data_IF_839776705065
#
_entry.id   IF_839776705065
#
_cell.length_a   1.000
_cell.length_b   1.000
_cell.length_c   1.000
_cell.angle_alpha   90.00
_cell.angle_beta   90.00
_cell.angle_gamma   90.00
#
_symmetry.space_group_name_H-M   'P 1'
#
loop_
_entity.id
_entity.type
_entity.pdbx_description
1 polymer ?
#
# COMPACT_ATOMS: atom_id res chain seq x y z
N UNK A 1 -19.49 -20.96 16.47
CA UNK A 1 -19.11 -21.38 18.06
C UNK A 1 -18.44 -23.11 17.97
N UNK A 2 -17.47 -23.31 18.29
CA UNK A 2 -17.33 -24.87 17.87
C UNK A 2 -17.63 -25.70 18.25
N UNK A 3 -19.00 -25.21 19.57
CA UNK A 3 -19.68 -26.41 20.03
C UNK A 3 -20.96 -26.20 20.28
N UNK A 4 -21.50 -25.11 19.53
CA UNK A 4 -23.18 -24.78 18.88
C UNK A 4 -23.82 -26.13 18.91
N UNK A 5 -23.51 -26.88 18.48
CA UNK A 5 -24.11 -27.91 17.85
C UNK A 5 -24.53 -29.21 19.25
N UNK A 6 -23.43 -29.60 19.98
CA UNK A 6 -22.86 -29.94 21.44
C UNK A 6 -24.70 -29.18 22.26
N UNK A 7 -24.35 -28.34 22.81
CA UNK A 7 -25.53 -27.35 23.23
C UNK A 7 -26.46 -27.52 22.71
N UNK A 8 -26.65 -27.41 21.42
CA UNK A 8 -28.23 -27.78 21.21
C UNK A 8 -28.68 -29.02 21.54
N UNK A 9 -28.01 -30.11 21.39
CA UNK A 9 -27.89 -31.47 21.82
C UNK A 9 -28.75 -31.96 23.21
N UNK A 10 -28.08 -30.91 23.93
CA UNK A 10 -28.09 -30.39 25.56
C UNK A 10 -29.78 -30.18 25.81
N UNK A 11 -29.72 -29.07 24.73
CA UNK A 11 -31.34 -28.43 24.56
C UNK A 11 -32.56 -29.34 24.45
N UNK A 12 -32.09 -30.11 23.28
CA UNK A 12 -33.09 -30.47 23.11
C UNK A 12 -33.22 -31.82 24.18
N UNK A 13 -31.96 -32.37 24.57
CA UNK A 13 -32.38 -33.90 25.40
C UNK A 13 -33.19 -33.33 26.91
N UNK A 14 -33.06 -32.04 27.20
CA UNK A 14 -33.70 -31.40 28.15
C UNK A 14 -35.40 -31.45 27.91
N UNK A 15 -35.27 -30.60 26.68
CA UNK A 15 -36.55 -30.16 26.48
C UNK A 15 -37.37 -31.44 26.15
N UNK A 16 -37.11 -32.45 25.31
CA UNK A 16 -38.02 -33.64 24.89
C UNK A 16 -38.10 -34.86 26.02
N UNK A 17 -37.11 -35.23 26.60
CA UNK A 17 -36.74 -36.36 27.39
C UNK A 17 -36.74 -35.98 28.85
N UNK A 18 -36.49 -34.90 29.12
CA UNK A 18 -36.85 -34.10 30.73
C UNK A 18 -34.96 -34.52 31.20
N UNK A 19 -33.99 -35.10 30.80
CA UNK A 19 -33.16 -35.46 30.87
C UNK A 19 -32.01 -33.87 31.91
N UNK A 20 -32.05 -34.43 32.82
CA UNK A 20 -30.61 -32.46 33.70
C UNK A 20 -30.25 -32.89 33.14
N UNK A 21 -29.79 -31.27 32.89
CA UNK A 21 -28.65 -30.42 31.73
C UNK A 21 -27.34 -30.76 32.51
N UNK A 22 -27.26 -31.23 33.54
CA UNK A 22 -25.56 -31.21 34.22
C UNK A 22 -25.24 -32.96 33.85
N UNK A 23 -26.23 -33.62 33.82
CA UNK A 23 -26.09 -35.28 33.18
C UNK A 23 -25.77 -35.25 31.34
N UNK A 24 -26.45 -34.66 30.59
CA UNK A 24 -26.18 -34.55 29.78
C UNK A 24 -24.94 -33.68 29.34
N UNK A 25 -24.37 -32.58 30.09
CA UNK A 25 -23.66 -31.86 29.58
C UNK A 25 -22.42 -32.81 30.32
N UNK A 26 -22.53 -33.75 31.14
CA UNK A 26 -21.16 -34.86 31.72
C UNK A 26 -21.25 -35.83 30.57
N UNK A 27 -21.82 -36.26 29.81
CA UNK A 27 -21.82 -37.30 28.64
C UNK A 27 -21.51 -36.68 27.50
N UNK A 28 -21.27 -35.54 27.27
CA UNK A 28 -21.19 -34.40 25.92
C UNK A 28 -19.73 -33.97 26.54
N UNK A 29 -19.01 -34.16 27.93
CA UNK A 29 -18.03 -33.53 28.08
C UNK A 29 -17.92 -32.06 27.72
N UNK A 30 -19.06 -31.57 28.37
CA UNK A 30 -18.97 -29.70 28.16
C UNK A 30 -19.18 -29.35 29.33
N UNK A 31 -19.09 -28.13 29.01
CA UNK A 31 -18.96 -27.49 30.59
C UNK A 31 -20.08 -26.76 31.16
N UNK A 32 -20.89 -27.24 31.76
CA UNK A 32 -22.80 -26.66 32.65
C UNK A 32 -22.57 -25.25 32.50
N UNK A 33 -21.64 -24.55 32.54
CA UNK A 33 -21.51 -23.15 32.89
C UNK A 33 -21.25 -22.22 31.98
N UNK A 34 -21.04 -23.28 30.40
CA UNK A 34 -20.85 -22.84 29.07
C UNK A 34 -21.96 -22.99 28.29
N UNK A 35 -22.57 -23.48 28.80
CA UNK A 35 -24.07 -24.51 28.30
C UNK A 35 -25.22 -23.27 28.66
N UNK A 36 -25.10 -22.77 29.89
CA UNK A 36 -25.79 -22.04 30.25
C UNK A 36 -25.75 -20.63 30.05
N UNK A 37 -24.36 -20.72 29.85
CA UNK A 37 -24.29 -18.85 29.61
C UNK A 37 -25.17 -18.92 27.85
N UNK A 38 -24.57 -20.25 26.95
CA UNK A 38 -25.19 -20.17 25.55
C UNK A 38 -26.67 -20.25 25.78
N UNK A 39 -27.37 -20.90 26.67
CA UNK A 39 -28.67 -21.37 27.05
C UNK A 39 -29.36 -19.57 27.36
N UNK A 40 -28.81 -18.64 28.14
CA UNK A 40 -29.39 -17.30 28.50
C UNK A 40 -29.61 -16.52 27.17
N UNK A 41 -28.72 -16.37 26.30
CA UNK A 41 -28.52 -15.79 25.20
C UNK A 41 -27.90 -14.72 25.24
N UNK A 42 -27.28 -13.94 26.67
CA UNK A 42 -26.50 -12.92 27.11
C UNK A 42 -25.28 -12.96 25.86
N UNK A 43 -25.20 -11.83 25.52
CA UNK A 43 -23.74 -11.92 24.41
C UNK A 43 -22.72 -11.09 25.72
N UNK A 44 -22.03 -11.64 25.92
CA UNK A 44 -20.68 -10.83 26.97
C UNK A 44 -20.14 -9.35 26.17
N UNK A 45 -19.69 -8.64 26.64
CA UNK A 45 -19.50 -7.05 26.36
C UNK A 45 -18.38 -7.16 25.12
N UNK A 46 -17.09 -8.30 25.14
CA UNK A 46 -16.15 -8.44 24.04
C UNK A 46 -16.84 -8.96 22.96
N UNK A 47 -18.38 -10.12 23.20
CA UNK A 47 -18.82 -10.42 21.60
C UNK A 47 -19.46 -9.70 20.88
N UNK A 48 -20.12 -8.39 21.87
CA UNK A 48 -20.57 -6.99 20.90
C UNK A 48 -19.77 -6.33 20.66
N UNK A 49 -18.85 -5.63 21.13
CA UNK A 49 -17.62 -5.38 20.56
C UNK A 49 -17.06 -5.46 19.41
N UNK A 50 -16.86 -6.88 19.51
CA UNK A 50 -16.17 -7.65 18.03
C UNK A 50 -17.45 -7.75 17.19
N UNK A 51 -18.51 -7.51 17.45
CA UNK A 51 -19.41 -7.24 16.52
C UNK A 51 -19.52 -6.22 15.57
N UNK A 52 -19.15 -4.87 16.63
CA UNK A 52 -19.36 -3.57 16.00
C UNK A 52 -17.92 -3.49 15.35
N UNK A 53 -16.69 -4.34 15.30
CA UNK A 53 -15.50 -4.15 15.06
C UNK A 53 -15.41 -4.61 13.40
N UNK A 54 -16.52 -5.88 13.48
CA UNK A 54 -16.31 -7.07 12.33
C UNK A 54 -17.40 -6.52 11.22
N UNK A 55 -18.64 -4.96 11.69
CA UNK A 55 -19.28 -4.27 10.37
C UNK A 55 -18.16 -3.50 9.83
N UNK A 56 -17.12 -2.48 11.13
CA UNK A 56 -16.18 -1.89 10.17
C UNK A 56 -15.11 -2.02 9.59
N UNK A 57 -14.68 -3.25 9.87
CA UNK A 57 -14.24 -4.13 9.18
C UNK A 57 -14.57 -4.78 7.51
N UNK A 58 -15.89 -4.90 7.82
CA UNK A 58 -16.89 -5.47 6.60
C UNK A 58 -17.04 -4.24 5.56
N UNK A 59 -17.09 -2.60 6.59
CA UNK A 59 -17.28 -1.60 5.45
C UNK A 59 -16.02 -1.19 4.88
N UNK A 60 -14.57 -1.42 5.68
CA UNK A 60 -13.59 -0.85 5.36
C UNK A 60 -12.93 -2.01 3.58
N UNK A 61 -13.87 -3.11 4.03
CA UNK A 61 -13.16 -4.11 2.59
C UNK A 61 -13.74 -3.74 1.79
N UNK A 62 -15.32 -3.40 1.91
CA UNK A 62 -15.87 -3.32 0.68
C UNK A 62 -15.99 -2.03 -0.06
N UNK A 63 -15.28 -0.88 0.69
CA UNK A 63 -14.58 0.27 -0.41
C UNK A 63 -13.38 0.13 -0.56
N UNK A 64 -12.53 -0.35 -0.16
CA UNK A 64 -11.04 -0.92 -0.44
C UNK A 64 -11.10 -2.82 -0.40
N UNK A 65 -11.50 -3.62 -1.31
CA UNK A 65 -11.64 -4.78 -1.35
C UNK A 65 -9.77 -5.37 -1.46
N UNK A 66 -8.77 -4.73 -2.01
CA UNK A 66 -7.29 -4.75 -2.19
C UNK A 66 -6.80 -5.06 -0.81
N UNK A 67 -7.27 -4.61 0.59
CA UNK A 67 -6.36 -4.52 1.75
C UNK A 67 -6.83 -5.72 2.44
N UNK A 68 -5.62 -5.94 2.91
CA UNK A 68 -5.40 -7.33 3.71
C UNK A 68 -5.53 -6.94 5.24
N UNK A 69 -5.66 -7.75 6.08
CA UNK A 69 -6.43 -7.45 7.70
C UNK A 69 -5.14 -6.56 8.23
N UNK A 70 -4.03 -6.34 7.91
CA UNK A 70 -3.03 -5.14 8.72
C UNK A 70 -3.10 -3.75 7.82
N UNK A 71 -3.76 -3.74 6.56
CA UNK A 71 -4.07 -2.41 6.17
C UNK A 71 -5.88 -2.41 7.27
N UNK A 72 -6.67 -3.03 6.56
CA UNK A 72 -7.90 -2.81 7.29
C UNK A 72 -7.24 -2.17 9.05
N UNK A 73 -6.53 -3.05 9.38
CA UNK A 73 -6.24 -2.56 11.06
C UNK A 73 -5.59 -1.13 11.14
N UNK A 74 -4.84 -0.64 10.12
CA UNK A 74 -4.42 0.37 10.17
C UNK A 74 -5.49 1.67 9.61
N UNK A 75 -6.32 1.24 8.92
CA UNK A 75 -7.59 2.22 8.82
C UNK A 75 -8.46 2.46 10.21
N UNK A 76 -8.60 1.75 10.71
CA UNK A 76 -9.54 1.44 12.09
C UNK A 76 -8.55 1.84 13.43
N UNK A 77 -7.28 2.33 12.98
CA UNK A 77 -6.69 3.00 13.99
C UNK A 77 -6.43 4.46 13.97
N UNK A 78 -6.45 4.73 12.37
CA UNK A 78 -6.19 6.25 11.56
C UNK A 78 -7.55 6.96 11.72
N UNK A 79 -8.41 5.73 10.91
CA UNK A 79 -9.92 6.65 10.47
C UNK A 79 -11.09 7.17 11.66
N UNK A 80 -10.92 5.00 12.70
CA UNK A 80 -11.49 4.79 13.71
C UNK A 80 -11.32 4.85 14.75
N UNK A 81 -9.91 5.50 15.41
CA UNK A 81 -9.70 5.73 16.46
C UNK A 81 -9.59 4.49 17.24
N UNK A 82 -9.86 3.01 16.61
CA UNK A 82 -9.90 1.90 17.15
C UNK A 82 -8.83 0.99 17.12
N UNK A 83 -7.74 1.10 18.55
CA UNK A 83 -6.65 0.03 18.52
C UNK A 83 -6.79 -0.89 19.02
N UNK A 84 -6.68 -2.11 18.50
CA UNK A 84 -6.80 -3.27 18.32
C UNK A 84 -5.96 -4.30 17.69
N UNK A 85 -5.52 -5.49 18.09
CA UNK A 85 -4.10 -6.50 17.61
C UNK A 85 -4.63 -6.55 16.23
N UNK A 86 -3.55 -6.97 15.61
CA UNK A 86 -3.41 -7.20 14.29
C UNK A 86 -4.30 -9.18 14.24
N UNK A 87 -3.75 -9.67 15.10
CA UNK A 87 -4.86 -10.57 15.19
C UNK A 87 -6.00 -11.20 15.28
N UNK A 88 -6.84 -10.27 16.05
CA UNK A 88 -8.20 -10.08 16.85
C UNK A 88 -8.29 -9.84 15.19
N UNK A 89 -8.15 -8.64 14.58
CA UNK A 89 -8.75 -8.26 13.03
C UNK A 89 -8.70 -9.39 12.32
N UNK A 90 -7.44 -9.91 12.36
CA UNK A 90 -7.34 -11.53 11.46
C UNK A 90 -8.30 -12.46 11.79
N UNK A 91 -8.82 -12.32 12.82
CA UNK A 91 -10.14 -13.45 13.45
C UNK A 91 -11.27 -13.06 12.90
N UNK A 92 -11.65 -11.79 12.58
CA UNK A 92 -12.71 -11.22 12.45
C UNK A 92 -12.91 -11.15 10.71
N UNK A 93 -11.99 -10.93 10.15
CA UNK A 93 -11.74 -11.13 8.52
C UNK A 93 -12.19 -12.42 8.29
N UNK A 94 -11.65 -13.45 9.19
CA UNK A 94 -11.79 -15.16 8.43
C UNK A 94 -13.46 -15.24 8.99
N UNK A 95 -13.92 -15.00 10.05
CA UNK A 95 -15.70 -15.03 10.11
C UNK A 95 -16.57 -14.70 9.45
N UNK A 96 -16.00 -13.37 8.68
CA UNK A 96 -16.55 -12.27 8.09
C UNK A 96 -15.96 -13.02 6.13
N UNK A 97 -15.28 -13.99 6.06
CA UNK A 97 -15.11 -14.53 4.96
C UNK A 97 -14.05 -13.39 4.62
N UNK A 98 -13.55 -12.19 4.86
CA UNK A 98 -12.88 -11.13 4.14
C UNK A 98 -11.40 -12.13 3.68
N UNK A 99 -10.97 -11.27 2.69
CA UNK A 99 -9.60 -11.39 1.52
C UNK A 99 -9.33 -10.74 0.80
N UNK A 100 -8.06 -10.20 0.93
CA UNK A 100 -7.57 -8.97 0.10
C UNK A 100 -7.48 -9.66 -1.68
N UNK A 101 -7.60 -8.78 -2.35
CA UNK A 101 -7.91 -9.16 -3.51
C UNK A 101 -6.76 -9.45 -4.41
N UNK A 102 -5.66 -9.01 -3.47
CA UNK A 102 -4.42 -8.53 -4.32
C UNK A 102 -3.84 -10.04 -4.63
N UNK A 103 -3.74 -10.74 -5.95
CA UNK A 103 -2.86 -11.44 -6.74
C UNK A 103 -1.27 -10.73 -6.33
N UNK A 104 -0.79 -11.53 -6.38
CA UNK A 104 0.90 -11.63 -6.48
C UNK A 104 1.69 -11.92 -7.78
N UNK A 105 2.40 -11.43 -8.72
CA UNK A 105 2.48 -11.56 -9.56
C UNK A 105 4.15 -10.91 -9.77
N UNK A 106 5.08 -11.84 -9.78
CA UNK A 106 6.94 -11.16 -9.80
C UNK A 106 7.55 -11.06 -11.14
N UNK A 107 7.13 -9.69 -11.77
CA UNK A 107 7.91 -8.98 -13.45
C UNK A 107 8.53 -8.12 -12.94
N UNK A 108 9.57 -8.12 -13.03
CA UNK A 108 10.79 -6.98 -13.31
C UNK A 108 10.84 -6.81 -14.73
N UNK A 109 10.85 -5.34 -15.44
CA UNK A 109 11.19 -4.86 -16.31
C UNK A 109 12.30 -3.73 -16.59
N UNK A 110 13.04 -3.85 -16.13
CA UNK A 110 14.44 -2.70 -16.69
C UNK A 110 15.10 -2.47 -17.58
N UNK A 111 15.36 -1.39 -18.63
CA UNK A 111 16.23 -1.69 -19.77
C UNK A 111 17.34 -0.49 -19.30
N UNK A 112 18.47 -1.02 -19.71
CA UNK A 112 19.60 -0.57 -19.35
C UNK A 112 20.27 0.43 -20.29
N UNK A 113 20.96 1.85 -20.22
CA UNK A 113 21.45 2.38 -21.27
C UNK A 113 22.68 1.59 -21.73
N UNK A 114 22.97 1.89 -23.11
CA UNK A 114 23.80 0.93 -24.12
C UNK A 114 24.97 1.83 -24.13
N UNK A 115 24.94 3.12 -23.89
CA UNK A 115 25.90 4.00 -23.71
C UNK A 115 25.71 5.21 -22.87
N UNK A 116 26.71 5.17 -21.54
CA UNK A 116 25.50 6.40 -20.52
C UNK A 116 27.01 7.56 -20.95
N UNK A 117 26.13 8.69 -20.90
CA UNK A 117 27.21 10.10 -21.19
C UNK A 117 27.77 10.60 -19.72
N UNK A 118 26.97 9.91 -18.78
CA UNK A 118 27.60 10.55 -17.15
C UNK A 118 27.10 9.40 -16.74
N UNK A 119 27.64 9.16 -15.87
CA UNK A 119 27.47 7.71 -14.64
C UNK A 119 28.42 8.77 -13.07
N UNK A 120 27.36 8.90 -12.28
CA UNK A 120 27.65 9.62 -10.86
C UNK A 120 27.63 8.29 -9.72
N UNK A 121 28.69 8.67 -8.87
CA UNK A 121 28.50 7.43 -7.75
C UNK A 121 27.12 7.15 -7.25
N UNK A 122 26.86 5.67 -6.34
CA UNK A 122 26.32 5.46 -5.39
C UNK A 122 26.23 6.60 -3.85
N UNK A 123 26.11 7.64 -4.03
CA UNK A 123 26.05 8.24 -2.45
C UNK A 123 25.03 8.00 -1.85
N UNK A 124 23.64 7.36 -2.14
CA UNK A 124 22.59 6.96 -1.40
C UNK A 124 23.14 5.71 -0.72
N UNK A 125 23.83 4.71 -0.96
CA UNK A 125 24.53 3.64 -0.53
C UNK A 125 23.39 2.91 0.26
N UNK A 126 22.09 2.48 0.13
CA UNK A 126 21.03 2.13 0.49
C UNK A 126 20.92 2.66 1.75
N UNK A 127 21.15 4.05 1.95
CA UNK A 127 20.33 4.55 3.27
C UNK A 127 19.07 5.45 2.54
N UNK A 128 18.39 4.33 2.88
CA UNK A 128 16.40 5.26 2.61
C UNK A 128 16.37 5.50 3.85
N UNK A 129 16.51 6.34 4.65
CA UNK A 129 16.24 7.36 5.81
C UNK A 129 16.57 8.36 5.39
N UNK A 130 15.79 9.30 6.18
CA UNK A 130 16.29 10.91 5.91
C UNK A 130 15.32 11.37 7.07
N UNK A 131 15.77 12.52 7.22
CA UNK A 131 15.45 13.31 8.68
C UNK A 131 14.46 14.76 8.31
N UNK A 132 14.07 14.73 7.23
CA UNK A 132 13.37 15.66 6.85
C UNK A 132 13.02 15.91 6.10
N UNK A 133 11.93 16.46 5.26
CA UNK A 133 11.34 16.63 3.70
C UNK A 133 12.41 17.05 2.80
N UNK A 134 12.37 16.66 1.55
CA UNK A 134 13.49 17.14 0.40
C UNK A 134 15.21 16.87 0.88
N UNK A 135 15.48 16.03 1.71
CA UNK A 135 16.56 15.30 1.48
C UNK A 135 17.17 14.73 1.21
N UNK A 136 16.34 13.66 0.33
CA UNK A 136 16.68 12.61 -0.54
C UNK A 136 15.31 12.76 -1.42
N UNK A 137 15.69 12.00 -3.17
CA UNK A 137 14.50 11.49 -3.29
C UNK A 137 15.13 10.85 -4.77
N UNK A 138 14.36 9.91 -4.79
CA UNK A 138 14.42 8.30 -5.69
C UNK A 138 13.45 9.13 -7.34
N UNK A 139 13.87 8.48 -8.26
CA UNK A 139 13.01 8.65 -9.30
C UNK A 139 13.45 7.48 -10.04
N UNK A 140 12.39 7.07 -10.75
CA UNK A 140 12.32 6.14 -12.03
C UNK A 140 11.65 6.12 -12.60
N UNK A 141 11.32 4.99 -14.19
CA UNK A 141 10.27 5.10 -15.06
C UNK A 141 9.68 3.95 -15.09
N UNK A 142 8.15 3.74 -15.15
CA UNK A 142 7.30 1.92 -15.24
C UNK A 142 6.39 2.82 -16.49
N UNK A 143 6.55 1.51 -16.85
CA UNK A 143 5.43 1.27 -18.03
C UNK A 143 4.41 0.81 -17.36
N UNK A 144 3.08 1.08 -18.09
CA UNK A 144 2.11 0.43 -18.26
C UNK A 144 1.11 0.06 -19.63
N UNK A 145 0.11 -1.41 -19.98
CA UNK A 145 -0.31 -1.37 -21.15
C UNK A 145 -1.97 -0.48 -20.85
N UNK A 146 -2.68 -0.53 -22.31
CA UNK A 146 -3.31 -0.51 -22.39
C UNK A 146 -4.13 -1.16 -23.72
N UNK A 147 -5.16 -1.46 -24.18
CA UNK A 147 -5.69 -2.49 -25.01
C UNK A 147 -7.00 -1.53 -25.98
N UNK A 148 -6.83 -1.46 -26.86
CA UNK A 148 -7.64 -1.66 -28.19
C UNK A 148 -7.91 -2.28 -28.90
N UNK A 149 -9.16 -3.37 -28.78
CA UNK A 149 -9.18 -4.57 -29.51
C UNK A 149 -8.15 -5.42 -29.11
N UNK A 150 -7.58 -5.44 -30.51
CA UNK A 150 -5.90 -7.18 -30.03
C UNK A 150 -4.96 -5.84 -30.29
N UNK A 151 -5.16 -4.64 -30.28
CA UNK A 151 -3.85 -3.46 -30.13
C UNK A 151 -3.09 -3.49 -29.17
N UNK A 152 -2.28 -3.75 -28.52
CA UNK A 152 -1.17 -2.96 -26.68
C UNK A 152 -0.55 -1.81 -27.13
N UNK A 153 -0.92 -1.18 -26.39
CA UNK A 153 -0.58 0.21 -26.56
C UNK A 153 0.51 0.54 -25.02
N UNK A 154 0.91 1.34 -24.89
CA UNK A 154 2.17 1.72 -23.92
C UNK A 154 1.80 3.10 -23.41
N UNK A 155 1.62 2.74 -22.03
CA UNK A 155 1.69 4.52 -21.31
C UNK A 155 3.06 4.21 -20.10
N UNK A 156 4.22 5.23 -20.03
CA UNK A 156 5.06 5.50 -19.31
C UNK A 156 4.60 6.96 -18.01
N UNK A 157 5.05 6.36 -16.54
CA UNK A 157 5.05 7.09 -15.84
C UNK A 157 6.36 6.97 -15.41
N UNK A 158 6.88 8.82 -15.02
CA UNK A 158 8.00 9.23 -14.35
C UNK A 158 7.22 9.69 -13.15
N UNK A 159 8.03 9.31 -11.98
CA UNK A 159 8.03 9.78 -10.95
C UNK A 159 8.97 10.05 -9.42
N UNK A 160 9.02 11.39 -8.96
CA UNK A 160 9.95 11.24 -7.92
C UNK A 160 9.50 11.30 -6.99
N UNK A 161 9.72 10.39 -5.43
CA UNK A 161 9.48 10.22 -4.63
C UNK A 161 10.36 10.80 -3.26
N UNK A 162 10.30 11.37 -2.40
CA UNK A 162 10.74 11.65 -0.99
C UNK A 162 10.50 10.56 0.07
N UNK A 163 12.03 10.51 0.36
CA UNK A 163 12.55 9.45 1.31
C UNK A 163 12.10 9.80 3.03
N UNK A 164 11.94 10.82 3.21
CA UNK A 164 10.78 11.25 4.51
C UNK A 164 10.10 10.94 4.96
N UNK A 165 8.90 11.53 3.83
CA UNK A 165 7.60 11.03 4.09
C UNK A 165 7.09 10.31 2.92
N UNK A 166 7.88 9.80 2.17
CA UNK A 166 7.05 8.63 1.23
C UNK A 166 6.00 9.36 0.57
N UNK A 167 6.39 10.87 0.21
CA UNK A 167 4.84 11.19 -1.03
C UNK A 167 5.53 11.69 -2.10
N UNK A 168 4.78 11.25 -3.16
CA UNK A 168 4.92 11.24 -4.55
C UNK A 168 5.40 13.02 -4.76
N UNK A 169 6.29 13.33 -4.96
CA UNK A 169 6.38 14.71 -5.15
C UNK A 169 6.18 15.83 -6.76
N UNK A 170 6.35 14.44 -7.52
CA UNK A 170 5.88 15.11 -8.97
C UNK A 170 5.94 13.51 -9.55
N UNK A 171 5.24 13.84 -10.79
CA UNK A 171 4.88 12.66 -11.58
C UNK A 171 4.59 13.15 -13.24
N UNK A 172 4.90 12.72 -13.87
CA UNK A 172 4.73 12.97 -15.56
C UNK A 172 4.46 11.84 -15.90
N UNK A 173 2.83 11.52 -16.79
CA UNK A 173 2.70 10.05 -17.59
C UNK A 173 2.75 10.69 -19.13
N UNK A 174 3.06 10.06 -19.93
CA UNK A 174 3.54 9.80 -21.48
C UNK A 174 3.46 8.49 -22.06
N UNK A 175 3.59 9.47 -23.57
CA UNK A 175 3.13 7.91 -24.33
C UNK A 175 4.74 7.28 -24.52
N UNK A 176 6.49 8.05 -24.67
CA UNK A 176 7.19 7.60 -24.67
C UNK A 176 8.20 7.91 -23.36
N UNK A 177 9.37 6.90 -23.27
CA UNK A 177 10.24 6.54 -21.77
C UNK A 177 11.09 7.59 -22.85
N UNK A 178 11.40 8.23 -22.86
CA UNK A 178 12.42 9.31 -23.25
C UNK A 178 13.01 10.56 -22.38
N UNK A 179 13.64 11.16 -22.15
CA UNK A 179 14.67 12.44 -21.60
C UNK A 179 13.05 13.07 -21.27
N UNK A 180 12.38 14.18 -22.37
CA UNK A 180 11.08 14.84 -22.05
C UNK A 180 10.21 14.53 -21.25
N UNK A 181 10.13 13.07 -21.26
CA UNK A 181 8.90 12.85 -19.76
C UNK A 181 9.78 12.86 -18.12
N UNK A 182 11.08 12.54 -17.94
CA UNK A 182 11.55 12.81 -16.81
C UNK A 182 12.24 14.20 -17.13
N UNK A 183 12.70 15.09 -17.66
CA UNK A 183 12.70 16.18 -17.59
C UNK A 183 11.51 16.74 -17.44
N UNK A 184 10.52 16.90 -17.51
CA UNK A 184 9.32 18.03 -16.98
C UNK A 184 8.80 17.18 -15.62
N UNK A 185 9.08 15.72 -15.27
CA UNK A 185 8.90 15.40 -14.02
C UNK A 185 9.94 16.24 -13.27
N UNK A 186 11.31 16.23 -13.36
CA UNK A 186 12.07 17.06 -12.70
C UNK A 186 11.77 18.38 -12.61
N UNK A 187 11.69 19.11 -13.75
CA UNK A 187 11.24 20.47 -13.79
C UNK A 187 9.47 20.67 -13.09
N UNK A 188 8.88 20.04 -12.69
CA UNK A 188 7.47 20.24 -11.53
C UNK A 188 7.90 19.88 -10.49
N UNK A 189 9.08 19.11 -10.23
CA UNK A 189 9.19 18.96 -8.95
C UNK A 189 10.10 19.98 -8.17
N UNK A 190 11.28 20.77 -8.95
CA UNK A 190 11.87 21.79 -8.53
C UNK A 190 10.91 23.03 -8.27
N UNK A 191 9.97 23.24 -9.33
CA UNK A 191 8.73 24.12 -9.55
C UNK A 191 7.95 23.86 -7.90
N UNK A 192 7.56 22.79 -7.93
CA UNK A 192 6.45 23.06 -6.37
C UNK A 192 7.31 22.62 -5.25
N UNK A 193 8.41 22.87 -4.84
CA UNK A 193 9.29 23.15 -3.87
C UNK A 193 10.60 23.53 -4.14
N UNK A 194 10.62 25.01 -4.02
CA UNK A 194 11.74 25.91 -4.51
C UNK A 194 12.58 26.01 -2.82
N UNK A 195 14.41 26.30 -3.44
CA UNK A 195 14.86 26.21 -2.50
C UNK A 195 15.15 24.58 -1.86
N UNK A 196 14.35 23.32 -2.41
CA UNK A 196 14.94 21.83 -2.11
C UNK A 196 16.27 21.87 -3.16
N UNK A 197 17.20 20.97 -1.91
CA UNK A 197 18.41 20.85 -2.96
C UNK A 197 18.89 19.28 -2.47
N UNK A 198 18.15 18.03 -2.72
CA UNK A 198 17.99 16.85 -2.54
C UNK A 198 18.78 16.20 -3.13
N UNK A 199 19.49 14.89 -2.16
CA UNK A 199 20.22 13.99 -2.28
C UNK A 199 19.26 13.03 -3.85
N UNK A 200 19.45 13.55 -5.07
CA UNK A 200 18.96 12.82 -6.48
C UNK A 200 19.15 11.36 -6.91
N UNK A 201 18.68 10.43 -6.28
CA UNK A 201 19.37 9.22 -6.74
C UNK A 201 18.15 8.74 -7.73
N UNK A 202 18.86 8.10 -8.98
CA UNK A 202 18.14 6.92 -10.02
C UNK A 202 18.80 5.86 -10.13
N UNK A 203 18.31 5.21 -10.74
CA UNK A 203 18.94 4.21 -11.70
C UNK A 203 19.79 4.50 -13.46
N UNK A 204 20.72 3.51 -13.67
CA UNK A 204 21.46 4.09 -15.18
C UNK A 204 20.26 3.91 -16.27
N UNK A 205 19.36 4.30 -15.99
CA UNK A 205 18.63 4.41 -17.09
C UNK A 205 19.42 5.65 -18.45
N UNK A 206 19.31 5.30 -19.68
CA UNK A 206 19.38 6.75 -20.52
C UNK A 206 19.49 8.12 -20.41
N UNK A 207 17.78 8.32 -19.62
CA UNK A 207 17.34 9.53 -19.28
C UNK A 207 18.34 9.99 -18.88
N UNK A 208 18.89 9.57 -17.10
CA UNK A 208 19.65 9.87 -15.95
C UNK A 208 20.81 10.38 -16.32
N UNK A 209 21.31 9.30 -17.70
CA UNK A 209 22.56 9.20 -17.94
C UNK A 209 22.86 10.75 -18.60
N UNK A 210 22.13 10.89 -19.05
CA UNK A 210 22.06 11.93 -20.19
C UNK A 210 22.85 13.31 -19.45
N UNK A 211 23.55 14.28 -20.33
CA UNK A 211 24.26 15.41 -19.75
C UNK A 211 23.54 16.38 -18.92
N UNK A 212 22.43 16.54 -20.43
CA UNK A 212 21.51 18.01 -20.04
C UNK A 212 20.62 17.70 -18.56
N UNK A 213 20.75 16.28 -18.15
CA UNK A 213 19.85 15.89 -17.76
C UNK A 213 20.78 16.62 -15.91
N UNK A 214 22.35 16.02 -16.18
CA UNK A 214 23.04 16.31 -15.33
C UNK A 214 23.27 17.79 -14.96
N UNK A 215 23.36 18.65 -16.10
CA UNK A 215 23.57 20.22 -16.15
C UNK A 215 22.40 20.76 -15.28
N UNK A 216 20.38 20.07 -15.51
CA UNK A 216 19.72 20.51 -14.56
C UNK A 216 19.56 19.96 -13.28
N UNK A 217 20.01 18.88 -12.81
CA UNK A 217 20.40 18.76 -11.18
C UNK A 217 21.48 20.11 -11.11
N UNK A 218 22.69 20.24 -11.56
CA UNK A 218 23.99 21.23 -10.85
C UNK A 218 23.38 22.39 -11.22
N UNK A 219 22.33 22.99 -11.71
CA UNK A 219 21.51 23.97 -11.96
C UNK A 219 20.67 24.43 -10.27
N UNK A 220 20.07 23.23 -10.11
CA UNK A 220 19.29 23.35 -9.21
C UNK A 220 20.10 22.93 -7.64
N UNK A 221 21.19 22.95 -7.41
CA UNK A 221 21.88 23.17 -6.82
C UNK A 221 21.86 21.41 -6.11
N UNK A 222 21.67 20.50 -6.66
CA UNK A 222 21.39 18.87 -6.34
C UNK A 222 22.61 18.38 -6.84
N UNK A 223 22.40 17.27 -6.36
CA UNK A 223 23.79 16.06 -6.08
C UNK A 223 23.25 15.10 -6.28
N UNK A 224 23.73 14.18 -7.53
CA UNK A 224 23.05 13.10 -8.40
C UNK A 224 23.62 12.26 -7.30
N UNK A 225 23.19 10.83 -7.30
CA UNK A 225 23.31 9.38 -7.19
C UNK A 225 22.89 8.52 -8.04
N UNK A 226 23.46 7.49 -8.65
CA UNK A 226 22.80 6.45 -9.30
C UNK A 226 22.83 5.08 -8.91
N UNK A 227 22.26 4.05 -8.85
CA UNK A 227 22.05 2.71 -8.51
C UNK A 227 23.55 1.74 -9.13
N UNK A 228 23.98 0.81 -8.62
CA UNK A 228 25.30 0.33 -8.81
C UNK A 228 24.44 -0.73 -10.05
N UNK A 229 25.40 -1.01 -11.25
CA UNK A 229 25.05 -1.86 -12.15
C UNK A 229 23.82 -2.99 -11.58
N UNK A 230 23.23 -3.51 -12.29
CA UNK A 230 22.45 -4.88 -12.17
C UNK A 230 22.21 -4.92 -10.56
N UNK A 231 22.49 -3.76 -9.62
CA UNK A 231 21.68 -3.89 -8.68
C UNK A 231 20.04 -3.02 -8.33
N UNK A 232 19.23 -3.42 -8.39
CA UNK A 232 18.14 -2.67 -8.13
C UNK A 232 17.31 -2.44 -7.05
N UNK A 233 18.14 -3.29 -6.25
CA UNK A 233 17.53 -2.87 -4.77
C UNK A 233 18.28 -1.69 -4.08
N UNK A 234 18.92 -1.14 -5.17
CA UNK A 234 19.59 0.36 -4.73
C UNK A 234 18.49 1.32 -5.23
N UNK A 235 17.59 1.55 -5.63
CA UNK A 235 16.53 2.39 -5.48
C UNK A 235 15.10 1.37 -5.66
N UNK A 236 15.19 0.78 -4.50
CA UNK A 236 14.07 -0.23 -3.86
C UNK A 236 13.01 0.15 -2.52
N UNK A 237 12.83 1.89 -2.71
CA UNK A 237 11.54 3.06 -1.86
C UNK A 237 11.15 2.85 -3.47
N UNK A 238 11.59 3.22 -4.84
CA UNK A 238 10.65 3.24 -5.72
C UNK A 238 9.75 2.13 -6.34
N UNK A 239 10.67 1.20 -6.59
CA UNK A 239 10.25 -0.21 -6.93
C UNK A 239 9.12 -1.13 -6.14
N UNK A 240 9.21 -0.69 -4.56
CA UNK A 240 8.11 -0.45 -3.92
C UNK A 240 6.90 0.08 -4.29
N UNK A 241 7.18 1.52 -4.42
CA UNK A 241 6.12 2.25 -5.18
C UNK A 241 5.25 1.75 -6.34
N UNK A 242 5.70 0.97 -7.22
CA UNK A 242 5.46 0.82 -8.57
C UNK A 242 4.54 -0.32 -8.30
N UNK A 243 5.56 -1.60 -7.66
CA UNK A 243 4.76 -2.65 -6.85
C UNK A 243 3.14 -2.39 -6.35
N UNK A 244 3.55 -1.52 -5.49
CA UNK A 244 1.64 -1.24 -4.62
C UNK A 244 1.19 -0.45 -5.73
N UNK A 245 1.26 -0.10 -6.25
CA UNK A 245 0.20 1.11 -7.24
C UNK A 245 0.02 -0.45 -8.43
N UNK A 246 0.82 -0.82 -9.13
CA UNK A 246 0.53 -2.17 -9.95
C UNK A 246 -0.42 -3.04 -9.27
N UNK A 247 0.11 -3.57 -7.82
CA UNK A 247 -1.20 -5.09 -7.36
C UNK A 247 -1.62 -4.57 -6.85
N UNK A 248 -2.43 -2.92 -6.71
CA UNK A 248 -3.37 -2.39 -5.67
C UNK A 248 -4.55 -1.88 -6.93
N UNK A 249 -4.36 -1.54 -8.30
CA UNK A 249 -5.09 -0.71 -9.15
C UNK A 249 -5.04 -1.26 -10.32
N UNK A 250 -3.49 -1.98 -10.72
CA UNK A 250 -3.73 -2.11 -12.62
C UNK A 250 -3.79 -3.46 -12.84
N UNK A 251 -2.86 -4.90 -12.03
CA UNK A 251 -3.24 -6.20 -12.47
C UNK A 251 -4.74 -6.30 -12.48
N UNK A 252 -5.30 -5.64 -11.58
CA UNK A 252 -6.73 -6.87 -11.82
C UNK A 252 -7.49 -6.31 -12.44
N UNK A 253 -7.36 -5.54 -13.46
CA UNK A 253 -7.98 -4.81 -14.53
C UNK A 253 -7.36 -5.22 -15.83
N UNK A 254 -8.25 -5.00 -17.05
CA UNK A 254 -7.71 -4.30 -18.35
C UNK A 254 -8.35 -3.40 -18.66
N UNK A 255 -7.43 -2.46 -19.02
CA UNK A 255 -7.83 -1.09 -19.69
C UNK A 255 -8.22 -0.73 -20.90
N UNK A 256 -9.35 -0.51 -21.40
CA UNK A 256 -9.51 -0.47 -22.97
C UNK A 256 -8.84 1.22 -23.27
N UNK A 257 -8.98 2.12 -22.49
CA UNK A 257 -8.58 3.64 -23.04
C UNK A 257 -7.54 3.73 -22.24
N UNK A 258 -6.33 5.11 -23.02
CA UNK A 258 -5.62 5.80 -22.56
C UNK A 258 -6.00 6.57 -21.22
N UNK A 259 -7.11 7.02 -22.11
CA UNK A 259 -7.80 7.84 -20.67
C UNK A 259 -8.06 7.54 -19.66
N UNK A 260 -8.56 5.72 -19.28
CA UNK A 260 -9.04 5.02 -18.26
C UNK A 260 -7.66 5.08 -17.58
N UNK A 261 -7.05 4.37 -18.31
CA UNK A 261 -5.00 4.40 -17.56
C UNK A 261 -4.82 5.45 -16.44
N UNK A 262 -4.62 6.47 -17.52
CA UNK A 262 -4.15 8.20 -16.87
C UNK A 262 -5.33 8.34 -15.86
N UNK A 263 -6.52 8.13 -15.97
CA UNK A 263 -6.86 8.46 -15.27
C UNK A 263 -6.82 8.06 -13.58
N UNK A 264 -7.21 6.47 -13.67
CA UNK A 264 -6.68 5.70 -13.05
C UNK A 264 -5.01 5.99 -12.06
N UNK A 265 -3.95 6.20 -12.73
CA UNK A 265 -2.89 6.70 -12.30
C UNK A 265 -2.83 8.16 -11.38
N UNK A 266 -3.57 8.71 -12.00
CA UNK A 266 -3.45 10.19 -11.00
C UNK A 266 -4.46 9.85 -9.84
N UNK A 267 -5.51 9.38 -10.10
CA UNK A 267 -6.55 9.38 -8.74
C UNK A 267 -5.86 8.18 -7.54
N UNK A 268 -4.96 7.66 -8.25
CA UNK A 268 -4.09 6.83 -7.09
C UNK A 268 -2.92 6.99 -6.55
N UNK A 269 -2.18 8.22 -7.64
CA UNK A 269 -1.28 8.85 -6.67
C UNK A 269 -1.67 10.04 -5.94
N UNK A 270 -2.86 10.77 -6.09
CA UNK A 270 -3.83 11.39 -4.88
C UNK A 270 -4.26 10.54 -4.04
N UNK A 271 -4.54 9.35 -3.85
CA UNK A 271 -5.40 8.46 -2.96
C UNK A 271 -3.72 7.91 -1.83
N UNK A 272 -2.30 7.68 -2.75
CA UNK A 272 -1.34 7.11 -2.27
C UNK A 272 -0.81 8.43 -1.25
N UNK A 273 -0.85 9.96 -1.36
CA UNK A 273 -0.21 11.13 -0.61
C UNK A 273 -1.51 11.11 0.04
N UNK A 274 -2.54 11.40 -0.16
CA UNK A 274 -3.79 11.68 1.17
C UNK A 274 -4.31 10.99 1.89
N UNK A 275 -4.15 9.59 1.11
CA UNK A 275 -5.43 8.66 2.31
C UNK A 275 -4.64 7.38 2.45
N UNK A 276 -3.82 7.10 1.43
CA UNK A 276 -3.36 5.81 1.37
C UNK A 276 -2.25 5.53 3.54
N UNK A 277 -2.83 5.16 4.26
CA UNK A 277 -1.74 5.08 5.69
C UNK A 277 -1.22 4.16 5.40
N UNK A 278 0.21 4.53 5.89
CA UNK A 278 1.68 3.37 5.84
C UNK A 278 2.38 3.37 7.32
N UNK A 279 2.18 2.45 7.59
CA UNK A 279 2.69 1.65 9.15
C UNK A 279 4.31 1.82 9.06
N UNK A 280 4.89 2.56 8.50
CA UNK A 280 6.31 3.20 8.62
C UNK A 280 6.39 4.33 8.68
N UNK A 281 5.56 5.46 8.56
CA UNK A 281 5.21 5.98 8.76
C UNK A 281 4.64 6.75 10.18
N UNK A 282 4.39 5.48 10.77
CA UNK A 282 3.63 5.66 12.17
C UNK A 282 2.17 5.60 11.82
N UNK A 283 1.81 5.21 11.11
CA UNK A 283 -0.10 4.98 11.11
C UNK A 283 -0.49 6.46 10.25
N UNK A 284 0.55 6.64 9.40
CA UNK A 284 -0.19 8.05 8.80
C UNK A 284 0.32 8.01 7.43
N UNK A 285 -0.47 9.42 6.25
CA UNK A 285 -0.12 9.28 5.05
C UNK A 285 0.69 10.34 4.77
N UNK A 286 1.61 9.87 3.62
CA UNK A 286 2.51 10.56 3.68
C UNK A 286 2.42 12.33 2.99
N UNK A 287 1.06 12.76 3.06
CA UNK A 287 1.00 14.31 3.59
C UNK A 287 0.50 14.84 4.49
N UNK A 288 0.36 13.94 5.66
CA UNK A 288 0.00 14.35 7.33
C UNK A 288 1.53 14.23 8.04
N UNK A 289 2.19 12.94 7.46
CA UNK A 289 3.95 13.14 7.62
C UNK A 289 4.66 14.70 7.73
N UNK A 290 4.54 14.59 6.08
CA UNK A 290 4.92 15.78 5.43
C UNK A 290 4.54 17.33 6.48
N UNK A 291 2.96 17.13 6.50
CA UNK A 291 2.88 18.37 6.97
C UNK A 291 2.86 18.65 8.87
N UNK A 292 3.08 16.95 8.76
CA UNK A 292 3.60 17.72 10.47
C UNK A 292 5.26 17.89 11.09
N UNK A 293 5.57 18.08 9.81
CA UNK A 293 7.03 18.52 9.97
C UNK A 293 7.12 19.90 9.74
N UNK A 294 6.44 20.39 8.72
CA UNK A 294 6.04 21.54 8.28
C UNK A 294 5.42 22.36 9.72
N UNK A 295 4.90 21.74 10.36
CA UNK A 295 3.74 22.63 11.31
C UNK A 295 4.92 22.64 13.18
N UNK A 296 6.38 21.67 12.97
CA UNK A 296 7.01 21.54 13.84
C UNK A 296 8.17 22.65 13.82
#
# INVERSE_FOLDING_TARGET
>A
MRQSHLYRAVQECHAEKGYPVEAACKILHISRAAYLRWASGKRSARTMENEKIAEKVEQIHMESPDKGYRRINDDLRHNEHIHVNDKRVLRLCRVKCIKSTIKYNNHSCTRRAKNPQYVAENLLDRNFHADKPNEKWLTDVTEFKWYEGIEVHKVYLSAILDLYDRRIVSYVVGDRNDNPLVFKTFDRAVKANPGAHPLFHSDRGFQYTNRTFHTKLEKAGMTQSMSRVAKCIDNGPMEGFWGILKRERYYSRRFTSRKELVDMIENYIRYYNNRRVQRNLGVLTPMEKHNMFLAA
#
